data_IF_580672719689
#
_entry.id   IF_580672719689
#
_cell.length_a   1.000
_cell.length_b   1.000
_cell.length_c   1.000
_cell.angle_alpha   90.00
_cell.angle_beta   90.00
_cell.angle_gamma   90.00
#
_symmetry.space_group_name_H-M   'P 1'
#
loop_
_entity.id
_entity.type
_entity.pdbx_description
1 polymer ?
#
# COMPACT_ATOMS: atom_id res chain seq x y z
N UNK A 1 -1.14 6.59 26.93
CA UNK A 1 0.04 6.72 26.15
C UNK A 1 0.51 7.54 25.64
N UNK A 2 1.66 8.50 25.52
CA UNK A 2 2.26 9.40 24.54
C UNK A 2 2.68 8.50 23.47
N UNK A 3 1.98 8.54 22.06
CA UNK A 3 1.90 7.93 21.25
C UNK A 3 3.91 8.03 20.29
N UNK A 4 4.23 6.94 20.60
CA UNK A 4 5.71 7.09 20.14
C UNK A 4 5.76 7.06 18.46
N UNK A 5 5.92 8.14 17.82
CA UNK A 5 5.92 8.72 16.62
C UNK A 5 6.49 6.95 15.91
N UNK A 6 5.40 6.72 14.81
CA UNK A 6 5.31 5.46 14.00
C UNK A 6 6.36 5.32 13.31
N UNK A 7 7.19 6.90 13.19
CA UNK A 7 8.42 6.48 12.14
C UNK A 7 9.68 6.43 12.95
N UNK A 8 9.37 6.53 14.51
CA UNK A 8 10.51 6.14 15.71
C UNK A 8 10.10 4.56 15.74
N UNK A 9 9.18 3.60 15.78
CA UNK A 9 8.74 2.27 16.03
C UNK A 9 9.40 1.66 14.91
N UNK A 10 9.01 2.03 13.36
CA UNK A 10 9.51 1.51 12.52
C UNK A 10 11.22 1.31 12.02
N UNK A 11 11.53 2.11 13.11
CA UNK A 11 13.26 2.55 12.46
C UNK A 11 13.85 1.39 13.60
N UNK A 12 13.09 1.49 14.50
CA UNK A 12 13.83 0.34 15.99
C UNK A 12 13.36 -0.93 15.12
N UNK A 13 11.80 -1.30 14.77
CA UNK A 13 11.79 -2.66 14.44
C UNK A 13 12.67 -3.37 13.08
N UNK A 14 13.38 -1.97 11.74
CA UNK A 14 14.26 -2.44 11.45
C UNK A 14 15.46 -2.52 11.90
N UNK A 15 16.01 -2.58 12.76
CA UNK A 15 16.81 -2.38 13.21
C UNK A 15 17.28 -3.67 14.22
N UNK A 16 16.03 -4.11 14.44
CA UNK A 16 15.79 -5.29 15.67
C UNK A 16 15.57 -6.79 14.52
N UNK A 17 14.95 -6.18 13.58
CA UNK A 17 14.99 -7.38 12.33
C UNK A 17 16.12 -7.97 12.31
N UNK A 18 17.07 -6.76 11.62
CA UNK A 18 18.51 -6.83 10.85
C UNK A 18 19.57 -7.48 11.84
N UNK A 19 19.25 -7.47 13.36
CA UNK A 19 19.88 -8.00 14.40
C UNK A 19 19.27 -9.73 14.64
N UNK A 20 18.27 -9.99 14.38
CA UNK A 20 17.65 -10.81 14.72
C UNK A 20 17.67 -11.83 13.50
N UNK A 21 18.19 -11.30 12.05
CA UNK A 21 18.86 -11.97 10.98
C UNK A 21 20.06 -12.59 11.40
N UNK A 22 20.96 -11.60 11.63
CA UNK A 22 22.12 -11.90 11.80
C UNK A 22 22.25 -13.17 12.84
N UNK A 23 21.50 -12.83 13.48
CA UNK A 23 21.73 -14.01 15.34
C UNK A 23 20.50 -15.03 14.49
N UNK A 24 19.94 -15.44 13.56
CA UNK A 24 19.75 -16.48 13.44
C UNK A 24 20.75 -17.04 12.25
N UNK A 25 21.23 -16.30 11.35
CA UNK A 25 22.19 -17.09 10.37
C UNK A 25 23.53 -17.26 10.84
N UNK A 26 23.86 -16.69 11.96
CA UNK A 26 25.13 -17.50 12.41
C UNK A 26 24.74 -18.27 13.80
N UNK A 27 23.59 -19.16 13.71
CA UNK A 27 22.99 -20.55 14.11
C UNK A 27 23.48 -21.46 13.54
N UNK A 28 24.02 -22.68 14.18
CA UNK A 28 24.68 -23.88 13.46
C UNK A 28 23.05 -24.90 12.83
N UNK A 29 23.47 -25.07 11.51
CA UNK A 29 22.31 -25.71 10.70
C UNK A 29 21.34 -26.29 11.24
N UNK A 30 21.37 -26.59 12.05
CA UNK A 30 20.52 -27.62 12.54
C UNK A 30 19.02 -26.88 13.35
N UNK A 31 19.80 -25.89 14.24
CA UNK A 31 18.79 -25.13 14.53
C UNK A 31 18.04 -23.81 13.70
N UNK A 32 19.10 -23.89 12.63
CA UNK A 32 18.50 -23.01 11.58
C UNK A 32 17.41 -23.47 10.96
N UNK A 33 17.53 -24.80 10.60
CA UNK A 33 16.70 -25.52 10.36
C UNK A 33 14.84 -25.66 10.86
N UNK A 34 15.32 -25.97 12.42
CA UNK A 34 14.07 -25.97 12.89
C UNK A 34 13.24 -24.52 13.55
N UNK A 35 14.04 -23.15 12.96
CA UNK A 35 13.66 -22.41 12.72
C UNK A 35 12.73 -21.66 11.56
N UNK A 36 13.46 -22.67 10.65
CA UNK A 36 12.72 -22.24 9.26
C UNK A 36 11.26 -23.03 9.12
N UNK A 37 11.49 -24.37 10.24
CA UNK A 37 10.17 -25.32 10.13
C UNK A 37 9.27 -24.28 11.42
N UNK A 38 9.61 -23.95 12.18
CA UNK A 38 9.08 -22.65 13.26
C UNK A 38 8.09 -21.76 12.49
N UNK A 39 9.35 -20.88 11.61
CA UNK A 39 8.69 -19.86 10.57
C UNK A 39 7.56 -20.57 9.88
N UNK A 40 7.66 -21.27 8.89
CA UNK A 40 6.33 -22.04 7.96
C UNK A 40 5.15 -22.43 8.82
N UNK A 41 4.88 -22.78 10.24
CA UNK A 41 4.81 -22.99 11.28
C UNK A 41 3.26 -21.77 11.14
N UNK A 42 4.13 -20.43 11.79
CA UNK A 42 3.14 -19.10 11.60
C UNK A 42 2.48 -19.03 12.85
N UNK A 43 1.61 -19.94 13.20
CA UNK A 43 1.22 -20.20 14.41
C UNK A 43 1.27 -20.60 15.52
N UNK A 44 1.00 -20.32 16.97
CA UNK A 44 1.44 -20.70 18.45
C UNK A 44 1.44 -22.19 18.25
N UNK A 45 3.21 -22.55 18.51
CA UNK A 45 2.67 -24.54 18.62
C UNK A 45 3.48 -24.62 19.71
N UNK A 46 3.32 -25.52 20.23
CA UNK A 46 3.57 -26.45 21.68
C UNK A 46 4.85 -27.34 21.31
N UNK A 47 5.81 -27.80 22.00
CA UNK A 47 6.83 -28.26 21.98
C UNK A 47 6.66 -29.91 21.02
N UNK A 48 5.44 -30.53 21.60
CA UNK A 48 4.82 -31.68 21.12
C UNK A 48 4.52 -31.74 19.51
N UNK A 49 3.84 -30.00 19.13
CA UNK A 49 3.54 -30.23 18.05
C UNK A 49 4.95 -29.64 16.59
N UNK A 50 6.03 -28.98 17.56
CA UNK A 50 7.35 -29.20 16.82
C UNK A 50 7.47 -30.36 16.51
N UNK A 51 7.71 -31.34 17.21
CA UNK A 51 8.28 -32.68 17.45
C UNK A 51 7.40 -33.40 16.28
N UNK A 52 6.40 -33.23 15.89
CA UNK A 52 6.04 -33.73 14.81
C UNK A 52 5.61 -33.59 13.33
N UNK A 53 5.82 -32.19 13.37
CA UNK A 53 6.40 -31.51 12.34
C UNK A 53 7.98 -31.21 11.86
N UNK A 54 8.84 -31.62 12.93
CA UNK A 54 10.64 -32.07 13.01
C UNK A 54 10.61 -33.89 12.51
N UNK A 55 9.87 -34.65 13.13
CA UNK A 55 9.49 -35.84 12.19
C UNK A 55 8.87 -36.29 10.93
N UNK A 56 7.78 -35.35 10.33
CA UNK A 56 7.55 -35.05 9.10
C UNK A 56 8.37 -34.55 8.21
N UNK A 57 9.59 -33.91 8.68
CA UNK A 57 10.29 -33.08 7.71
C UNK A 57 11.81 -34.06 7.84
N UNK A 58 11.60 -34.92 8.01
CA UNK A 58 12.76 -35.79 8.75
C UNK A 58 14.13 -34.92 9.20
N UNK A 59 13.94 -33.90 10.28
CA UNK A 59 15.16 -33.75 10.52
C UNK A 59 15.12 -34.24 11.95
N UNK A 60 16.24 -34.48 12.43
CA UNK A 60 16.98 -35.09 13.28
C UNK A 60 18.36 -34.62 14.49
N UNK A 61 18.24 -34.96 15.87
CA UNK A 61 18.97 -34.49 16.13
C UNK A 61 20.47 -34.73 15.94
N UNK A 62 21.79 -34.37 16.77
CA UNK A 62 23.14 -34.33 15.93
C UNK A 62 23.66 -36.02 15.94
N UNK A 63 23.00 -36.95 16.75
CA UNK A 63 23.02 -37.88 17.08
C UNK A 63 22.47 -38.77 16.22
N UNK A 64 21.52 -38.34 15.27
CA UNK A 64 20.45 -38.81 13.80
C UNK A 64 19.25 -39.59 14.48
N UNK A 65 18.99 -39.30 15.82
CA UNK A 65 17.90 -39.64 16.50
C UNK A 65 16.38 -38.60 16.04
N UNK A 66 15.21 -39.05 16.66
CA UNK A 66 14.18 -38.26 16.25
C UNK A 66 14.56 -37.61 17.58
N UNK A 67 13.54 -36.63 17.05
CA UNK A 67 13.64 -35.54 18.51
C UNK A 67 12.63 -35.72 19.51
N UNK A 68 12.03 -36.10 20.81
CA UNK A 68 11.29 -36.34 21.73
C UNK A 68 11.61 -34.82 22.79
N UNK A 69 10.08 -34.43 23.03
CA UNK A 69 9.70 -33.22 23.82
C UNK A 69 11.40 -32.75 24.67
N UNK A 70 11.72 -33.66 25.55
CA UNK A 70 13.31 -33.45 26.65
C UNK A 70 14.25 -33.35 25.15
N UNK A 71 14.43 -33.92 24.73
CA UNK A 71 15.56 -33.56 23.54
C UNK A 71 15.70 -32.26 22.59
N UNK A 72 14.55 -32.02 22.54
CA UNK A 72 14.19 -30.51 21.66
C UNK A 72 13.89 -29.17 23.03
N UNK A 73 13.31 -29.49 24.02
CA UNK A 73 13.38 -28.45 24.75
C UNK A 73 14.68 -27.46 24.81
N UNK A 74 15.73 -27.59 24.73
CA UNK A 74 16.83 -27.31 25.28
C UNK A 74 17.42 -25.96 23.90
N UNK A 75 16.94 -26.60 22.79
CA UNK A 75 16.98 -26.20 21.50
C UNK A 75 15.98 -25.09 21.67
N UNK A 76 14.56 -24.96 21.87
CA UNK A 76 13.73 -24.07 21.83
C UNK A 76 14.60 -22.89 22.94
N UNK A 77 14.84 -23.51 24.25
CA UNK A 77 15.40 -22.59 25.36
C UNK A 77 16.29 -21.54 24.79
N UNK A 78 17.02 -22.19 24.11
CA UNK A 78 18.53 -21.74 23.38
C UNK A 78 17.76 -20.40 22.34
N UNK A 79 17.09 -20.65 21.36
CA UNK A 79 16.33 -20.18 20.42
C UNK A 79 15.69 -18.65 21.22
N UNK A 80 15.28 -19.35 22.43
CA UNK A 80 14.03 -18.13 23.08
C UNK A 80 15.56 -16.78 23.57
N UNK A 81 16.57 -17.61 23.78
CA UNK A 81 17.53 -16.82 24.54
C UNK A 81 18.09 -16.33 23.43
N UNK A 82 18.32 -16.28 22.40
CA UNK A 82 18.48 -15.55 20.99
C UNK A 82 17.61 -14.77 20.39
N UNK A 83 16.20 -14.69 20.89
CA UNK A 83 15.07 -14.06 20.13
C UNK A 83 14.49 -14.56 18.97
N UNK A 84 14.96 -15.24 18.43
CA UNK A 84 14.48 -15.84 17.29
C UNK A 84 13.31 -16.66 17.62
N UNK A 85 12.66 -17.04 18.22
CA UNK A 85 11.57 -17.92 19.09
C UNK A 85 11.13 -17.09 19.64
N UNK A 86 9.74 -16.88 20.37
CA UNK A 86 9.41 -15.81 21.56
C UNK A 86 8.08 -16.89 22.13
N UNK A 87 7.73 -17.13 23.64
CA UNK A 87 6.98 -17.57 23.97
C UNK A 87 5.60 -16.08 24.29
N UNK A 88 4.46 -16.42 23.76
CA UNK A 88 3.52 -15.57 23.71
C UNK A 88 2.77 -15.70 24.94
N UNK A 89 2.74 -17.21 25.56
CA UNK A 89 1.94 -17.83 26.43
C UNK A 89 2.93 -18.57 27.51
N UNK A 90 1.86 -19.12 28.23
CA UNK A 90 2.65 -20.24 29.01
C UNK A 90 2.75 -21.58 28.64
N UNK A 91 2.19 -22.07 27.27
CA UNK A 91 2.30 -22.90 26.58
C UNK A 91 2.64 -23.04 25.11
N UNK A 92 2.50 -22.17 24.23
CA UNK A 92 2.66 -21.57 23.00
C UNK A 92 3.77 -20.72 22.74
N UNK A 93 4.99 -21.39 21.95
CA UNK A 93 5.74 -20.52 21.31
C UNK A 93 5.48 -20.08 19.79
N UNK A 94 6.12 -18.83 19.35
CA UNK A 94 6.29 -19.02 17.95
C UNK A 94 7.19 -18.39 17.69
N UNK A 95 7.67 -18.35 16.02
CA UNK A 95 9.19 -17.96 15.69
C UNK A 95 8.82 -16.28 15.68
N UNK A 96 9.91 -15.38 15.70
CA UNK A 96 9.70 -13.83 15.84
C UNK A 96 9.13 -13.43 14.51
N UNK A 97 8.24 -12.04 14.63
CA UNK A 97 7.68 -11.92 13.72
C UNK A 97 7.91 -11.41 12.71
N UNK A 98 9.13 -10.40 13.30
CA UNK A 98 9.86 -9.96 12.44
C UNK A 98 11.03 -10.57 11.86
N UNK A 99 11.34 -12.00 12.18
CA UNK A 99 12.39 -12.78 11.31
C UNK A 99 11.64 -14.08 10.59
N UNK A 100 10.03 -14.22 10.78
CA UNK A 100 9.81 -15.47 9.77
C UNK A 100 9.52 -15.01 8.73
N UNK A 101 9.79 -14.34 7.83
CA UNK A 101 9.62 -14.18 6.29
C UNK A 101 10.78 -14.08 5.59
N UNK A 102 12.35 -13.51 7.09
CA UNK A 102 13.59 -14.13 6.47
C UNK A 102 13.93 -15.78 6.84
N UNK A 103 13.24 -16.11 7.71
CA UNK A 103 13.33 -17.52 7.96
C UNK A 103 12.72 -18.64 6.90
N UNK A 104 11.33 -18.01 6.52
CA UNK A 104 11.45 -18.63 5.16
C UNK A 104 11.63 -18.68 3.64
N UNK A 105 12.16 -17.15 3.63
CA UNK A 105 12.98 -17.00 2.26
C UNK A 105 14.34 -18.08 2.05
N UNK A 106 15.03 -17.87 3.39
CA UNK A 106 16.11 -18.83 3.15
C UNK A 106 15.51 -20.34 3.39
N UNK A 107 15.08 -20.68 2.95
CA UNK A 107 14.27 -22.13 3.22
C UNK A 107 13.96 -22.26 1.86
N UNK A 108 13.49 -21.36 0.88
CA UNK A 108 13.19 -21.26 -0.48
C UNK A 108 14.58 -21.54 -1.23
N UNK A 109 15.47 -20.06 -0.52
CA UNK A 109 16.72 -20.32 -1.50
C UNK A 109 17.50 -21.29 -1.06
N UNK A 110 17.56 -22.60 -0.05
CA UNK A 110 18.25 -23.42 0.22
C UNK A 110 17.79 -24.55 -0.43
N UNK A 111 16.21 -24.62 -0.65
CA UNK A 111 15.33 -25.78 -1.56
C UNK A 111 14.88 -26.46 -0.63
N UNK A 112 15.09 -26.00 0.44
CA UNK A 112 14.48 -26.89 1.38
C UNK A 112 12.54 -27.05 1.72
N UNK A 113 12.19 -25.74 1.33
CA UNK A 113 10.96 -25.04 1.82
C UNK A 113 9.81 -26.07 0.96
N UNK A 114 9.68 -27.36 0.41
CA UNK A 114 8.67 -27.97 -0.28
C UNK A 114 8.50 -29.01 0.97
N UNK A 115 9.68 -29.37 1.16
CA UNK A 115 9.87 -30.50 2.38
C UNK A 115 9.27 -29.85 3.68
N UNK A 116 9.89 -28.87 4.25
CA UNK A 116 9.03 -28.19 5.63
C UNK A 116 7.75 -27.86 4.63
N UNK A 117 7.65 -27.55 4.22
CA UNK A 117 5.88 -26.91 4.18
C UNK A 117 4.82 -28.30 4.07
N UNK A 118 5.27 -29.51 3.30
CA UNK A 118 4.83 -30.74 3.57
C UNK A 118 4.44 -31.05 4.68
N UNK A 119 6.06 -31.09 5.85
CA UNK A 119 5.87 -31.39 6.90
C UNK A 119 4.94 -30.81 7.95
N UNK A 120 4.62 -29.37 7.64
CA UNK A 120 3.64 -28.28 8.52
C UNK A 120 2.58 -28.55 8.26
N UNK A 121 1.94 -29.52 6.87
CA UNK A 121 0.85 -29.47 6.23
C UNK A 121 -0.05 -30.87 7.09
N UNK A 122 1.32 -31.53 6.95
CA UNK A 122 1.15 -33.06 7.79
C UNK A 122 1.04 -33.26 9.35
N UNK A 123 1.60 -32.34 9.86
CA UNK A 123 2.16 -32.03 11.19
C UNK A 123 1.08 -31.28 11.85
N UNK A 124 0.23 -30.43 11.53
CA UNK A 124 -0.97 -29.33 11.85
C UNK A 124 -1.77 -29.72 10.73
N UNK A 125 -2.37 -30.43 10.25
CA UNK A 125 -3.56 -30.13 9.00
C UNK A 125 -4.33 -28.95 9.60
N UNK A 126 -5.16 -28.60 8.12
CA UNK A 126 -6.09 -27.51 8.31
C UNK A 126 -7.47 -28.47 8.39
N UNK A 127 -8.23 -28.31 9.90
CA UNK A 127 -9.80 -29.01 9.07
C UNK A 127 -10.40 -28.83 8.14
N UNK A 128 -10.76 -30.04 7.00
CA UNK A 128 -12.03 -29.49 6.25
C UNK A 128 -13.67 -29.94 6.65
N UNK A 129 -14.51 -29.23 6.40
CA UNK A 129 -16.38 -29.62 6.11
C UNK A 129 -16.36 -31.00 5.96
N UNK A 130 -15.44 -31.68 5.36
CA UNK A 130 -16.40 -32.67 4.54
C UNK A 130 -14.87 -33.01 3.94
N UNK A 131 -15.01 -34.80 3.54
CA UNK A 131 -14.00 -35.37 2.55
C UNK A 131 -13.78 -34.32 1.13
N UNK A 132 -12.83 -33.93 0.80
CA UNK A 132 -11.92 -32.95 -0.33
C UNK A 132 -13.15 -31.93 -0.20
N UNK A 133 -13.72 -31.25 0.90
CA UNK A 133 -14.38 -30.04 1.20
C UNK A 133 -13.72 -29.22 1.43
N UNK A 134 -14.06 -27.57 1.86
CA UNK A 134 -13.54 -26.51 2.00
C UNK A 134 -12.81 -26.50 3.19
N UNK A 135 -11.63 -26.03 3.29
CA UNK A 135 -10.88 -25.94 4.47
C UNK A 135 -11.60 -24.88 5.82
N UNK A 136 -11.74 -25.10 6.97
CA UNK A 136 -12.49 -24.60 7.95
C UNK A 136 -11.03 -23.52 8.40
N UNK A 137 -10.87 -22.75 8.70
CA UNK A 137 -9.95 -22.15 9.33
C UNK A 137 -10.23 -21.56 10.54
N UNK A 138 -9.92 -22.02 11.71
CA UNK A 138 -10.45 -21.81 13.02
C UNK A 138 -9.48 -20.26 13.82
N UNK A 139 -8.75 -20.06 12.55
CA UNK A 139 -8.25 -18.59 13.01
C UNK A 139 -7.52 -17.50 12.11
N UNK A 140 -7.08 -16.37 12.26
CA UNK A 140 -6.71 -15.93 10.90
C UNK A 140 -5.40 -16.36 10.57
N UNK A 141 -4.45 -16.84 11.65
CA UNK A 141 -3.41 -17.05 11.56
C UNK A 141 -3.13 -18.58 10.80
N UNK A 142 -4.02 -19.50 10.76
CA UNK A 142 -4.35 -20.50 9.88
C UNK A 142 -3.82 -20.11 8.17
N UNK A 143 -5.23 -19.13 7.92
CA UNK A 143 -5.42 -18.64 6.81
C UNK A 143 -4.26 -18.01 6.61
N UNK A 144 -3.56 -17.21 7.07
CA UNK A 144 -2.43 -16.39 6.55
C UNK A 144 -1.17 -17.59 6.49
N UNK A 145 -1.46 -18.53 7.22
CA UNK A 145 -0.37 -19.81 6.84
C UNK A 145 -0.09 -20.34 5.63
N UNK A 146 -1.68 -20.73 5.19
CA UNK A 146 -2.17 -21.07 4.23
C UNK A 146 -1.77 -20.32 2.74
N UNK A 147 -2.38 -19.05 2.83
CA UNK A 147 -2.05 -18.34 1.52
C UNK A 147 0.11 -18.08 1.40
N UNK A 148 0.76 -17.88 2.79
CA UNK A 148 2.47 -17.98 2.80
C UNK A 148 2.62 -19.01 2.21
N UNK A 149 1.99 -20.36 2.48
CA UNK A 149 2.38 -21.81 1.99
C UNK A 149 2.44 -21.72 0.23
N UNK A 150 1.44 -21.13 -0.29
CA UNK A 150 0.61 -20.78 -2.26
C UNK A 150 1.41 -19.71 -2.10
N UNK A 151 1.93 -18.87 -1.71
CA UNK A 151 2.98 -17.71 -2.19
C UNK A 151 4.44 -18.10 -2.17
N UNK A 152 4.95 -19.22 -1.39
CA UNK A 152 6.37 -19.58 -1.57
C UNK A 152 6.41 -20.56 -2.51
N UNK A 153 5.02 -21.02 -2.59
CA UNK A 153 4.99 -22.30 -3.72
C UNK A 153 4.34 -21.39 -5.18
N UNK A 154 4.58 -20.42 -5.84
CA UNK A 154 4.12 -19.85 -6.57
C UNK A 154 3.07 -20.25 -7.42
N UNK A 155 1.96 -20.94 -6.10
CA UNK A 155 0.57 -21.13 -6.29
C UNK A 155 -0.36 -20.26 -6.60
N UNK A 156 -1.11 -19.51 -7.22
CA UNK A 156 -1.67 -18.68 -7.32
C UNK A 156 -3.13 -19.45 -7.21
N UNK A 157 -3.49 -20.32 -7.40
CA UNK A 157 -4.81 -20.95 -7.83
C UNK A 157 -5.05 -21.81 -6.43
N UNK A 158 -4.00 -22.22 -5.48
CA UNK A 158 -4.56 -22.47 -4.42
C UNK A 158 -4.59 -21.58 -3.45
N UNK A 159 -3.71 -19.85 -3.59
CA UNK A 159 -3.99 -18.83 -2.63
C UNK A 159 -5.54 -18.46 -2.73
N UNK A 160 -6.08 -18.80 -4.14
CA UNK A 160 -7.79 -17.98 -4.28
C UNK A 160 -8.40 -19.22 -3.98
N UNK A 161 -7.91 -20.48 -3.71
CA UNK A 161 -8.87 -21.44 -2.72
C UNK A 161 -8.70 -21.28 -1.63
N UNK A 162 -7.51 -21.00 -0.84
CA UNK A 162 -7.58 -20.60 0.53
C UNK A 162 -8.60 -19.05 0.73
N UNK A 163 -8.49 -18.22 -0.07
CA UNK A 163 -9.65 -16.89 0.12
C UNK A 163 -10.46 -17.04 0.11
N UNK A 164 -11.49 -18.10 -1.03
CA UNK A 164 -12.63 -18.19 -1.19
C UNK A 164 -13.11 -19.15 -0.10
N UNK A 165 -12.30 -19.82 0.49
CA UNK A 165 -12.52 -21.10 1.63
C UNK A 165 -12.71 -20.10 2.91
N UNK A 166 -11.80 -19.46 3.19
CA UNK A 166 -11.72 -18.27 4.17
C UNK A 166 -13.63 -17.22 4.18
N UNK A 167 -13.37 -16.74 3.05
CA UNK A 167 -14.35 -15.70 2.73
C UNK A 167 -15.76 -16.46 3.18
N UNK A 168 -16.11 -17.68 2.24
CA UNK A 168 -17.07 -18.44 2.07
C UNK A 168 -18.08 -19.19 3.83
N UNK A 169 -16.56 -19.56 4.21
CA UNK A 169 -16.84 -20.37 4.90
C UNK A 169 -16.32 -20.09 7.00
N UNK A 170 -15.55 -18.71 6.84
CA UNK A 170 -15.28 -17.99 7.98
C UNK A 170 -16.69 -17.41 8.69
N UNK A 171 -17.03 -17.85 10.17
CA UNK A 171 -17.97 -16.98 10.76
C UNK A 171 -17.45 -15.71 11.57
N UNK A 172 -16.81 -14.88 10.76
CA UNK A 172 -16.14 -13.75 11.27
C UNK A 172 -16.52 -12.44 10.59
N UNK A 173 -16.93 -11.65 11.47
CA UNK A 173 -17.56 -9.98 11.29
C UNK A 173 -16.07 -9.37 10.38
N UNK A 174 -14.70 -9.63 10.70
CA UNK A 174 -14.38 -8.91 10.15
C UNK A 174 -12.63 -9.47 9.54
N UNK A 175 -13.07 -10.02 8.11
CA UNK A 175 -12.54 -11.25 7.56
C UNK A 175 -11.01 -10.39 6.84
N UNK A 176 -9.89 -11.07 7.07
CA UNK A 176 -9.04 -10.23 6.52
C UNK A 176 -8.76 -10.00 5.00
N UNK A 177 -8.85 -9.19 4.67
CA UNK A 177 -8.53 -9.09 2.75
C UNK A 177 -7.01 -10.17 2.18
N UNK A 178 -6.90 -10.13 1.37
CA UNK A 178 -5.84 -11.15 0.72
C UNK A 178 -4.58 -10.02 0.37
N UNK A 179 -5.10 -8.59 0.45
CA UNK A 179 -4.01 -7.69 0.36
C UNK A 179 -3.32 -7.50 1.80
N UNK A 180 -4.06 -7.70 2.69
CA UNK A 180 -3.39 -7.35 3.88
C UNK A 180 -2.51 -8.33 4.00
N UNK A 181 -2.62 -9.72 4.29
CA UNK A 181 -1.93 -11.15 4.13
C UNK A 181 -0.65 -10.96 2.92
N UNK A 182 -0.74 -10.57 2.02
CA UNK A 182 0.12 -10.27 0.67
C UNK A 182 1.12 -9.17 1.36
N UNK A 183 0.48 -8.12 1.67
CA UNK A 183 1.32 -6.89 2.39
C UNK A 183 2.67 -7.26 3.53
N UNK A 184 1.65 -8.10 4.84
CA UNK A 184 2.64 -8.68 5.47
C UNK A 184 3.58 -9.38 5.13
N UNK A 185 3.30 -10.33 4.22
CA UNK A 185 4.33 -11.29 3.71
C UNK A 185 5.39 -10.72 2.73
N UNK A 186 5.17 -9.84 1.96
CA UNK A 186 6.19 -8.86 0.94
C UNK A 186 6.94 -7.95 1.48
N UNK A 187 6.33 -7.25 2.73
CA UNK A 187 7.32 -5.92 3.17
C UNK A 187 7.38 -6.33 4.75
N UNK A 188 7.64 -7.89 4.86
CA UNK A 188 8.28 -8.21 6.37
C UNK A 188 9.39 -8.69 6.56
N UNK A 189 10.77 -8.08 5.69
CA UNK A 189 11.36 -7.25 5.32
C UNK A 189 10.67 -7.44 3.36
N UNK A 190 10.67 -6.68 2.85
CA UNK A 190 11.04 -6.66 1.26
C UNK A 190 12.55 -7.22 1.19
N UNK A 191 12.16 -7.89 0.09
CA UNK A 191 13.46 -8.99 -0.26
C UNK A 191 13.58 -8.83 -1.91
N UNK A 192 14.47 -8.16 -2.67
CA UNK A 192 14.34 -7.77 -4.08
C UNK A 192 14.55 -9.05 -4.71
N UNK A 193 15.51 -9.72 -3.87
CA UNK A 193 16.20 -10.90 -4.54
C UNK A 193 14.93 -12.40 -4.53
N UNK A 194 14.52 -12.58 -3.62
CA UNK A 194 13.00 -13.49 -3.46
C UNK A 194 12.08 -12.90 -4.94
N UNK A 195 11.44 -11.71 -4.38
CA UNK A 195 10.52 -10.97 -4.92
C UNK A 195 10.55 -11.15 -6.51
N UNK A 196 11.96 -10.88 -7.08
CA UNK A 196 12.38 -11.18 -8.52
C UNK A 196 11.94 -12.64 -8.74
N UNK A 197 11.89 -13.58 -8.27
CA UNK A 197 11.29 -15.17 -8.72
C UNK A 197 9.89 -15.61 -8.89
N UNK A 198 9.12 -14.60 -8.07
CA UNK A 198 7.62 -14.32 -8.38
C UNK A 198 7.23 -15.17 -10.28
N UNK A 199 6.58 -15.48 -10.32
CA UNK A 199 5.80 -15.43 -11.47
C UNK A 199 5.16 -13.96 -12.25
N UNK A 200 4.57 -13.70 -13.24
CA UNK A 200 4.44 -12.57 -13.47
C UNK A 200 2.92 -11.54 -12.59
N UNK A 201 2.17 -13.14 -12.91
CA UNK A 201 0.95 -12.54 -11.86
C UNK A 201 0.69 -12.42 -10.86
N UNK A 202 1.81 -13.07 -10.20
CA UNK A 202 1.96 -12.70 -8.06
C UNK A 202 2.98 -11.37 -8.15
N UNK A 203 4.03 -11.26 -9.09
CA UNK A 203 4.92 -10.06 -9.18
C UNK A 203 3.67 -8.97 -9.43
N UNK A 204 3.29 -8.57 -10.56
CA UNK A 204 2.40 -7.61 -10.03
C UNK A 204 1.50 -7.00 -9.11
N UNK A 205 0.89 -8.23 -8.88
CA UNK A 205 -0.52 -7.87 -7.78
C UNK A 205 0.39 -7.67 -6.58
N UNK A 206 1.24 -8.17 -6.60
CA UNK A 206 2.50 -7.93 -4.65
C UNK A 206 3.32 -6.49 -5.01
N UNK A 207 4.12 -6.43 -6.40
CA UNK A 207 4.52 -5.10 -6.41
C UNK A 207 3.67 -3.97 -6.43
N UNK A 208 2.45 -4.05 -6.65
CA UNK A 208 1.33 -2.57 -7.00
C UNK A 208 0.69 -2.13 -5.05
N UNK A 209 0.97 -3.98 -4.27
CA UNK A 209 0.22 -3.57 -2.98
C UNK A 209 1.26 -3.19 -2.34
N UNK A 210 2.37 -3.31 -2.31
CA UNK A 210 3.29 -2.69 -1.84
C UNK A 210 3.16 -1.55 -1.75
N UNK A 211 3.84 -0.76 -3.24
CA UNK A 211 3.98 0.51 -3.46
C UNK A 211 2.66 1.41 -3.14
N UNK A 212 1.48 0.91 -3.56
CA UNK A 212 0.21 1.56 -2.86
C UNK A 212 0.17 1.46 -1.41
N UNK A 213 0.46 0.55 -0.82
CA UNK A 213 0.35 1.03 0.43
C UNK A 213 1.08 1.95 1.15
N UNK A 214 2.47 2.08 0.40
CA UNK A 214 3.58 2.62 0.36
C UNK A 214 3.57 4.72 0.37
N UNK A 215 2.77 4.58 -0.65
CA UNK A 215 2.04 6.05 -1.09
C UNK A 215 1.02 6.23 0.05
N UNK A 216 0.13 5.69 0.17
CA UNK A 216 -0.73 5.83 0.92
C UNK A 216 -0.59 6.11 2.63
N UNK A 217 0.32 6.00 2.96
CA UNK A 217 0.81 5.76 4.31
C UNK A 217 2.36 6.27 4.29
N UNK A 218 2.75 6.96 3.36
CA UNK A 218 3.82 7.78 3.55
C UNK A 218 5.14 6.49 4.20
N UNK A 219 5.32 5.49 3.58
CA UNK A 219 6.01 4.23 4.14
C UNK A 219 7.00 4.29 2.87
N UNK A 220 8.63 4.20 3.77
CA UNK A 220 9.93 3.93 2.29
C UNK A 220 9.43 2.81 1.59
N UNK A 221 9.73 3.06 0.62
CA UNK A 221 9.51 1.76 -0.26
C UNK A 221 10.27 1.80 -1.49
N UNK A 222 11.47 2.57 -1.73
CA UNK A 222 13.04 3.05 -2.31
C UNK A 222 13.31 1.83 -3.12
N UNK A 223 13.58 0.39 -2.48
CA UNK A 223 13.90 -0.45 -3.19
C UNK A 223 12.76 -1.32 -3.84
N UNK A 224 11.70 -1.35 -3.74
CA UNK A 224 10.45 -1.90 -4.18
C UNK A 224 9.78 -0.57 -5.54
N UNK A 225 10.33 0.53 -5.44
CA UNK A 225 10.31 1.43 -6.54
C UNK A 225 11.31 1.19 -7.72
N UNK A 226 12.72 0.99 -6.76
CA UNK A 226 13.92 0.84 -7.63
C UNK A 226 13.76 -0.54 -8.58
N UNK A 227 13.11 -1.30 -8.21
CA UNK A 227 13.14 -2.79 -8.57
C UNK A 227 12.04 -2.75 -9.79
N UNK A 228 10.81 -2.19 -9.42
CA UNK A 228 9.24 -1.98 -10.57
C UNK A 228 10.55 -1.01 -11.90
N UNK A 229 10.72 0.14 -11.56
CA UNK A 229 11.40 0.75 -12.44
C UNK A 229 12.51 -0.22 -13.43
N UNK A 230 13.62 -0.70 -12.47
CA UNK A 230 14.50 -1.73 -13.30
C UNK A 230 13.89 -2.51 -14.33
N UNK A 231 12.62 -2.96 -13.79
CA UNK A 231 11.67 -4.04 -14.70
C UNK A 231 11.85 -3.42 -16.02
N UNK A 232 10.65 -2.22 -15.72
CA UNK A 232 10.12 -1.42 -16.65
C UNK A 232 11.10 -0.81 -17.74
N UNK A 233 12.06 -0.15 -17.60
CA UNK A 233 13.10 0.46 -18.78
C UNK A 233 14.18 -0.70 -18.95
N UNK A 234 14.39 -1.82 -18.13
CA UNK A 234 15.66 -2.52 -19.17
C UNK A 234 14.61 -3.57 -19.54
N UNK A 235 14.97 -4.10 -21.18
CA UNK A 235 15.16 -4.52 -22.24
C UNK A 235 15.38 -5.91 -22.07
N UNK A 236 15.92 -6.49 -20.74
CA UNK A 236 15.83 -8.02 -19.91
C UNK A 236 15.07 -8.22 -19.21
N UNK A 237 14.55 -7.00 -18.63
CA UNK A 237 12.82 -7.26 -17.74
C UNK A 237 12.46 -8.65 -18.25
N UNK A 238 12.00 -9.77 -17.27
CA UNK A 238 10.89 -10.70 -17.12
C UNK A 238 10.01 -10.44 -17.10
N UNK A 239 9.48 -9.14 -15.52
CA UNK A 239 8.03 -8.64 -15.77
C UNK A 239 7.45 -8.01 -16.12
N UNK A 240 7.39 -7.78 -17.71
CA UNK A 240 7.30 -6.30 -17.99
C UNK A 240 5.69 -6.51 -18.94
N UNK A 241 4.71 -6.26 -17.93
CA UNK A 241 2.96 -5.70 -18.41
C UNK A 241 2.91 -4.42 -18.46
N UNK A 242 2.05 -4.37 -19.71
CA UNK A 242 1.66 -2.69 -19.92
C UNK A 242 0.54 -1.94 -18.48
N UNK A 243 0.44 -3.34 -17.65
CA UNK A 243 -0.09 -2.80 -16.37
C UNK A 243 0.71 -2.31 -15.31
N UNK A 244 1.81 -2.79 -15.50
CA UNK A 244 3.21 -2.21 -14.77
C UNK A 244 3.66 -0.77 -15.05
N UNK A 245 4.21 -0.74 -16.07
CA UNK A 245 4.04 0.53 -16.99
C UNK A 245 2.82 1.47 -16.65
N UNK A 246 1.86 1.03 -16.47
CA UNK A 246 1.00 2.41 -15.39
C UNK A 246 1.08 2.40 -14.24
N UNK A 247 1.17 1.30 -13.54
CA UNK A 247 1.41 1.68 -12.18
C UNK A 247 2.54 2.88 -11.67
N UNK A 248 3.81 1.96 -12.14
CA UNK A 248 5.06 2.62 -13.13
C UNK A 248 5.15 4.53 -13.06
N UNK A 249 4.23 4.88 -13.73
CA UNK A 249 3.33 6.19 -14.24
C UNK A 249 2.69 6.57 -13.01
N UNK A 250 1.84 6.04 -12.24
CA UNK A 250 1.44 6.42 -11.11
C UNK A 250 2.31 7.42 -9.76
N UNK A 251 3.31 5.78 -9.74
CA UNK A 251 4.42 6.13 -9.01
C UNK A 251 5.41 7.18 -9.17
N UNK A 252 5.83 7.42 -10.76
CA UNK A 252 6.69 8.32 -10.99
C UNK A 252 6.10 10.05 -11.07
N UNK A 253 4.63 10.12 -10.85
CA UNK A 253 4.14 10.70 -10.82
C UNK A 253 3.66 11.53 -9.48
N UNK A 254 3.20 10.95 -8.79
CA UNK A 254 3.50 11.32 -6.77
C UNK A 254 4.81 11.56 -6.30
N UNK A 255 5.74 11.07 -7.04
CA UNK A 255 7.39 11.37 -6.74
C UNK A 255 8.05 12.30 -7.19
N UNK A 256 7.71 12.71 -8.35
CA UNK A 256 7.40 14.41 -8.76
C UNK A 256 8.19 13.82 -10.13
N UNK A 257 8.92 12.15 -10.69
CA UNK A 257 9.50 12.16 -11.91
C UNK A 257 8.02 12.19 -12.86
N UNK A 258 8.54 14.07 -13.82
CA UNK A 258 7.19 13.69 -14.74
C UNK A 258 7.89 13.67 -16.21
N UNK A 259 9.08 13.48 -16.32
CA UNK A 259 9.74 13.20 -17.62
C UNK A 259 10.01 11.87 -17.75
N UNK A 260 10.19 10.96 -16.81
CA UNK A 260 10.42 9.79 -16.42
C UNK A 260 8.83 8.78 -16.28
N UNK A 261 7.74 9.79 -15.91
CA UNK A 261 6.17 9.33 -16.39
C UNK A 261 6.01 9.63 -17.53
N UNK A 262 6.24 10.61 -18.72
CA UNK A 262 6.48 11.02 -19.82
C UNK A 262 6.84 9.58 -20.71
N UNK A 263 7.99 9.65 -20.36
CA UNK A 263 8.86 8.27 -21.30
C UNK A 263 8.17 7.36 -21.45
N UNK A 264 7.92 6.91 -19.81
CA UNK A 264 7.02 5.40 -19.63
C UNK A 264 5.36 5.34 -20.60
N UNK A 265 4.83 6.73 -20.91
CA UNK A 265 3.74 6.62 -21.11
C UNK A 265 3.78 5.97 -22.51
N UNK A 266 4.96 6.41 -23.21
CA UNK A 266 5.44 6.96 -24.75
C UNK A 266 5.82 5.72 -24.73
N UNK A 267 6.63 5.19 -24.14
CA UNK A 267 6.96 3.51 -24.51
C UNK A 267 5.75 2.57 -24.33
N UNK A 268 4.31 2.95 -24.33
CA UNK A 268 3.44 1.72 -23.91
C UNK A 268 2.53 1.98 -25.43
N UNK A 269 2.09 0.38 -25.75
CA UNK A 269 1.60 -0.07 -27.24
C UNK A 269 0.27 0.74 -27.58
N UNK A 270 0.04 1.37 -28.77
CA UNK A 270 -0.90 1.98 -29.26
C UNK A 270 -2.26 1.66 -28.94
N UNK A 271 -2.63 0.06 -29.08
CA UNK A 271 -3.49 -0.77 -28.63
C UNK A 271 -3.93 -0.70 -27.42
N UNK A 272 -2.85 -0.42 -26.25
CA UNK A 272 -3.58 0.23 -24.81
C UNK A 272 -3.58 1.71 -24.38
N UNK A 273 -3.64 2.36 -25.37
CA UNK A 273 -3.99 3.62 -25.03
C UNK A 273 -5.35 4.10 -24.63
N UNK A 274 -6.23 3.23 -24.49
CA UNK A 274 -7.49 3.79 -23.16
C UNK A 274 -7.33 3.96 -21.93
N UNK A 275 -6.38 3.14 -21.40
CA UNK A 275 -6.05 2.55 -20.37
C UNK A 275 -5.09 4.23 -20.06
N UNK A 276 -4.15 4.36 -20.48
CA UNK A 276 -3.38 5.38 -20.62
C UNK A 276 -3.76 6.99 -20.41
N UNK A 277 -4.92 7.41 -20.88
CA UNK A 277 -5.47 8.65 -20.90
C UNK A 277 -5.85 9.28 -19.97
N UNK A 278 -6.09 8.90 -18.30
CA UNK A 278 -5.99 9.49 -17.22
C UNK A 278 -4.63 9.81 -16.51
N UNK A 279 -3.69 9.09 -17.13
CA UNK A 279 -2.29 9.25 -16.70
C UNK A 279 -1.83 10.55 -17.33
N UNK A 280 -1.50 10.44 -19.14
CA UNK A 280 -1.91 11.75 -19.65
C UNK A 280 -1.77 12.73 -19.45
N UNK A 281 -3.53 12.67 -18.87
CA UNK A 281 -4.60 13.83 -18.78
C UNK A 281 -4.23 14.38 -17.47
N UNK A 282 -3.32 13.16 -16.13
CA UNK A 282 -3.14 13.49 -15.04
C UNK A 282 -1.40 14.82 -15.24
N UNK A 283 -0.92 14.09 -16.54
CA UNK A 283 0.56 14.70 -16.68
C UNK A 283 0.51 15.62 -16.99
N UNK A 284 -0.54 16.24 -18.25
CA UNK A 284 -0.95 17.18 -18.92
C UNK A 284 -1.29 18.57 -17.87
N UNK A 285 -1.99 18.26 -16.67
CA UNK A 285 -2.54 18.79 -16.17
C UNK A 285 -1.46 19.61 -15.04
N UNK A 286 -0.75 18.63 -14.52
CA UNK A 286 0.60 19.52 -13.81
C UNK A 286 1.90 20.11 -14.42
N UNK A 287 1.55 19.41 -15.74
CA UNK A 287 2.56 20.93 -16.85
C UNK A 287 1.66 21.85 -17.10
N UNK A 288 0.76 22.26 -16.83
CA UNK A 288 -0.13 23.50 -16.43
C UNK A 288 -0.81 23.14 -18.00
N UNK A 289 -1.00 22.46 -18.98
CA UNK A 289 -1.96 22.49 -19.70
C UNK A 289 -3.24 21.60 -19.47
N UNK A 290 -3.93 22.58 -19.03
CA UNK A 290 -5.45 21.86 -18.55
C UNK A 290 -6.52 21.43 -20.19
N UNK A 291 -5.78 22.43 -21.22
CA UNK A 291 -7.04 22.07 -22.43
C UNK A 291 -6.35 20.90 -22.94
N UNK A 292 -4.94 19.94 -23.22
CA UNK A 292 -4.94 18.76 -23.19
C UNK A 292 -5.40 17.83 -21.91
N UNK A 293 -5.23 18.16 -21.14
CA UNK A 293 -5.62 17.60 -19.68
C UNK A 293 -7.19 16.99 -20.01
N UNK A 294 -8.01 17.85 -19.62
CA UNK A 294 -9.56 17.75 -20.11
C UNK A 294 -9.98 17.05 -21.70
N UNK A 295 -8.81 17.39 -22.94
CA UNK A 295 -9.15 16.72 -23.88
C UNK A 295 -8.64 15.24 -23.80
N UNK A 296 -7.19 14.31 -23.47
CA UNK A 296 -7.00 13.25 -22.87
C UNK A 296 -8.00 12.42 -22.19
N UNK A 297 -8.82 13.31 -20.58
CA UNK A 297 -9.71 12.51 -19.60
C UNK A 297 -11.09 12.08 -20.55
N UNK A 298 -11.55 13.52 -21.33
CA UNK A 298 -12.48 13.53 -22.05
C UNK A 298 -12.75 11.74 -22.63
N UNK A 299 -11.69 11.78 -23.94
CA UNK A 299 -11.50 10.96 -24.43
C UNK A 299 -11.54 10.02 -24.07
N UNK A 300 -10.91 9.34 -23.02
CA UNK A 300 -10.30 8.42 -21.97
C UNK A 300 -12.24 8.10 -21.25
N UNK A 301 -12.69 8.69 -21.21
CA UNK A 301 -13.72 8.17 -20.16
C UNK A 301 -14.84 8.04 -20.91
N UNK A 302 -15.14 8.69 -22.43
CA UNK A 302 -15.73 8.16 -23.56
C UNK A 302 -15.47 6.90 -24.19
N UNK A 303 -14.28 6.41 -23.87
CA UNK A 303 -14.06 5.22 -24.61
C UNK A 303 -14.30 4.11 -23.43
N UNK A 304 -14.01 4.41 -21.97
CA UNK A 304 -14.43 3.79 -21.13
C UNK A 304 -16.15 3.41 -21.20
N UNK A 305 -16.78 3.91 -20.99
CA UNK A 305 -18.04 4.11 -21.29
C UNK A 305 -18.54 3.36 -22.36
N UNK A 306 -18.05 3.22 -23.75
CA UNK A 306 -17.80 2.49 -25.04
C UNK A 306 -17.48 1.00 -24.35
N UNK A 307 -16.67 0.93 -23.99
CA UNK A 307 -15.94 -0.67 -23.80
C UNK A 307 -16.78 -1.06 -22.38
N UNK A 308 -17.51 -0.89 -21.57
CA UNK A 308 -18.11 -1.01 -20.37
C UNK A 308 -19.23 -1.02 -20.97
N UNK A 309 -20.62 -0.87 -21.53
CA UNK A 309 -21.40 -0.53 -22.28
C UNK A 309 -22.40 0.30 -21.54
N UNK A 310 -21.97 0.99 -20.44
CA UNK A 310 -23.02 1.88 -19.37
C UNK A 310 -22.42 3.39 -19.50
N UNK A 311 -23.55 4.08 -19.44
CA UNK A 311 -23.60 5.20 -19.26
C UNK A 311 -22.66 5.90 -17.86
N UNK A 312 -22.82 4.78 -16.67
CA UNK A 312 -22.16 5.64 -15.83
C UNK A 312 -21.20 4.92 -15.31
N UNK A 313 -20.31 5.36 -15.51
CA UNK A 313 -18.79 4.64 -15.76
C UNK A 313 -17.88 6.05 -15.70
N UNK A 314 -16.93 5.53 -13.99
CA UNK A 314 -15.79 6.82 -13.89
C UNK A 314 -14.22 6.00 -13.64
N UNK A 315 -13.37 6.69 -14.00
CA UNK A 315 -11.99 6.12 -13.43
C UNK A 315 -12.52 5.56 -12.06
N UNK A 316 -11.33 4.31 -12.37
CA UNK A 316 -11.01 4.05 -10.63
C UNK A 316 -9.58 4.22 -10.61
N UNK A 317 -8.84 4.93 -11.04
CA UNK A 317 -7.68 5.55 -10.68
C UNK A 317 -7.26 6.77 -10.36
N UNK A 318 -6.36 7.29 -9.69
CA UNK A 318 -6.03 8.06 -8.98
C UNK A 318 -6.33 9.76 -10.03
N UNK A 319 -5.89 9.31 -11.24
CA UNK A 319 -5.88 10.23 -12.08
C UNK A 319 -7.83 10.55 -12.73
N UNK A 320 -8.64 9.99 -12.40
CA UNK A 320 -9.37 10.28 -11.92
C UNK A 320 -10.28 11.80 -11.37
N UNK A 321 -9.10 11.52 -10.10
CA UNK A 321 -8.84 13.02 -9.17
C UNK A 321 -8.71 14.09 -10.19
N UNK A 322 -7.60 14.08 -10.70
CA UNK A 322 -6.79 14.98 -11.70
C UNK A 322 -7.98 15.65 -12.32
N UNK A 323 -9.09 14.80 -13.45
CA UNK A 323 -9.49 14.76 -14.62
C UNK A 323 -10.72 15.87 -13.50
N UNK A 324 -11.14 15.60 -12.63
CA UNK A 324 -12.14 16.61 -11.37
C UNK A 324 -11.33 18.16 -11.33
N UNK A 325 -10.09 17.91 -10.61
CA UNK A 325 -9.17 19.37 -10.39
C UNK A 325 -9.17 20.11 -12.09
N UNK A 326 -8.86 19.40 -13.19
CA UNK A 326 -9.08 20.06 -14.27
C UNK A 326 -10.22 20.79 -14.67
N UNK A 327 -11.44 20.49 -14.05
CA UNK A 327 -12.58 20.57 -14.68
C UNK A 327 -12.97 22.16 -13.60
N UNK A 328 -12.19 22.01 -12.38
CA UNK A 328 -12.31 22.88 -11.46
C UNK A 328 -11.69 24.27 -11.94
N UNK A 329 -10.59 23.79 -12.57
CA UNK A 329 -9.55 24.71 -12.62
C UNK A 329 -9.86 25.93 -14.38
N UNK A 330 -10.86 25.03 -14.69
CA UNK A 330 -11.62 25.42 -16.21
C UNK A 330 -12.56 26.15 -16.06
N UNK A 331 -13.24 26.24 -14.62
CA UNK A 331 -14.55 26.85 -13.90
C UNK A 331 -15.50 27.24 -14.98
N UNK A 332 -15.85 26.18 -16.28
CA UNK A 332 -16.96 26.58 -16.89
C UNK A 332 -18.17 26.47 -16.37
N UNK A 333 -19.27 26.52 -16.73
CA UNK A 333 -20.49 26.40 -15.91
C UNK A 333 -20.65 25.00 -16.27
N UNK A 334 -20.48 24.80 -17.75
CA UNK A 334 -20.34 23.11 -17.69
C UNK A 334 -19.65 22.18 -17.08
N UNK A 335 -18.37 22.71 -17.24
CA UNK A 335 -17.23 21.81 -16.91
C UNK A 335 -17.46 21.67 -14.99
N UNK A 336 -17.72 22.89 -14.38
CA UNK A 336 -18.21 22.93 -12.85
C UNK A 336 -19.69 21.74 -12.72
N UNK A 337 -20.18 22.30 -13.67
CA UNK A 337 -21.42 21.20 -13.32
C UNK A 337 -21.05 19.55 -13.92
N UNK A 338 -20.05 18.99 -14.46
CA UNK A 338 -19.57 18.03 -15.21
C UNK A 338 -19.27 17.40 -13.86
N UNK A 339 -18.37 18.12 -13.34
CA UNK A 339 -17.60 17.85 -11.91
C UNK A 339 -18.47 17.63 -10.69
N UNK A 340 -19.69 18.32 -10.77
CA UNK A 340 -20.31 18.18 -9.77
C UNK A 340 -21.20 16.61 -9.65
N UNK A 341 -21.62 15.79 -10.74
CA UNK A 341 -22.33 15.03 -11.30
C UNK A 341 -21.24 14.10 -11.35
N UNK A 342 -19.88 14.07 -11.84
CA UNK A 342 -19.03 12.98 -11.10
C UNK A 342 -19.03 13.11 -9.85
N UNK A 343 -18.44 13.76 -8.91
CA UNK A 343 -18.18 13.81 -7.69
C UNK A 343 -19.54 13.22 -6.92
N UNK A 344 -20.67 13.65 -7.07
CA UNK A 344 -21.76 13.21 -6.15
C UNK A 344 -21.87 11.80 -7.11
N UNK A 345 -21.94 11.49 -7.84
CA UNK A 345 -22.19 9.46 -8.33
C UNK A 345 -21.01 8.67 -7.28
N UNK A 346 -19.69 9.18 -7.80
CA UNK A 346 -18.77 8.63 -7.01
C UNK A 346 -18.77 8.81 -5.33
N UNK A 347 -19.17 9.82 -4.47
CA UNK A 347 -19.41 9.81 -3.17
C UNK A 347 -20.56 8.94 -2.62
N UNK A 348 -21.10 8.42 -3.48
CA UNK A 348 -22.30 7.27 -3.13
C UNK A 348 -22.17 5.75 -3.44
N UNK A 349 -20.60 5.82 -4.23
CA UNK A 349 -20.37 4.35 -4.33
C UNK A 349 -19.33 3.66 -3.03
N UNK A 350 -20.04 2.87 -2.17
CA UNK A 350 -19.38 2.52 -1.17
C UNK A 350 -17.89 2.11 -1.49
N UNK A 351 -17.87 1.45 -2.03
CA UNK A 351 -16.54 0.80 -2.39
C UNK A 351 -15.89 0.88 -3.26
N UNK A 352 -16.00 2.95 -3.03
CA UNK A 352 -14.94 3.40 -4.04
C UNK A 352 -13.51 3.82 -2.95
N UNK A 353 -12.37 3.70 -3.49
CA UNK A 353 -11.48 3.88 -2.72
C UNK A 353 -11.02 5.45 -1.81
N UNK A 354 -11.64 6.12 -3.27
CA UNK A 354 -11.53 7.59 -3.39
C UNK A 354 -12.94 8.15 -2.72
N UNK A 355 -13.52 7.49 -2.35
CA UNK A 355 -14.47 8.17 -1.58
C UNK A 355 -14.97 9.67 -1.07
N UNK A 356 -14.12 9.82 0.17
CA UNK A 356 -13.96 10.40 0.59
C UNK A 356 -13.56 11.60 0.70
N UNK A 357 -12.33 11.63 -0.33
CA UNK A 357 -12.35 12.58 -1.49
C UNK A 357 -13.16 13.01 -2.77
N UNK A 358 -13.78 12.37 -2.99
CA UNK A 358 -14.55 12.63 -3.94
C UNK A 358 -16.02 13.01 -3.70
N UNK A 359 -16.04 12.93 -2.26
CA UNK A 359 -17.65 13.55 -1.26
C UNK A 359 -16.69 15.15 -0.83
N UNK A 360 -15.78 15.46 -0.09
CA UNK A 360 -15.35 16.61 -0.15
C UNK A 360 -15.19 17.51 -1.37
N UNK A 361 -14.82 16.90 -2.53
CA UNK A 361 -15.19 18.02 -3.29
C UNK A 361 -16.32 18.48 -4.03
N UNK A 362 -17.43 16.92 -4.13
CA UNK A 362 -18.71 17.36 -4.18
C UNK A 362 -18.94 18.70 -3.22
N UNK A 363 -18.91 18.74 -1.59
CA UNK A 363 -19.14 19.50 -1.25
C UNK A 363 -18.86 20.80 -1.58
N UNK A 364 -17.43 21.08 -1.93
CA UNK A 364 -16.66 22.17 -2.32
C UNK A 364 -17.11 22.80 -3.58
N UNK A 365 -17.99 22.49 -4.72
CA UNK A 365 -18.51 22.04 -6.08
C UNK A 365 -19.82 23.36 -5.79
N UNK A 366 -20.65 22.54 -4.42
CA UNK A 366 -21.67 23.00 -4.11
C UNK A 366 -22.06 24.22 -2.84
N UNK A 367 -20.72 24.53 -2.21
CA UNK A 367 -20.78 25.87 -1.49
C UNK A 367 -20.11 27.04 -2.69
N UNK A 368 -19.47 26.48 -3.97
CA UNK A 368 -18.90 27.61 -4.90
C UNK A 368 -20.21 27.95 -5.61
N UNK A 369 -21.36 27.15 -5.44
CA UNK A 369 -22.49 27.17 -6.45
C UNK A 369 -23.75 27.39 -5.30
N UNK A 370 -23.27 28.53 -4.44
CA UNK A 370 -23.96 29.37 -3.49
C UNK A 370 -24.61 28.16 -2.20
N UNK A 371 -24.59 26.73 -2.15
CA UNK A 371 -24.78 26.21 -0.98
C UNK A 371 -23.90 26.54 0.15
N UNK A 372 -24.11 27.39 0.70
CA UNK A 372 -22.89 28.31 1.77
C UNK A 372 -23.23 27.17 3.03
N UNK A 373 -24.49 26.41 3.23
CA UNK A 373 -24.40 25.61 4.39
C UNK A 373 -24.18 24.25 4.72
N UNK A 374 -23.32 24.03 3.35
CA UNK A 374 -22.44 22.65 3.11
C UNK A 374 -21.07 22.81 3.71
N UNK A 375 -20.50 23.91 4.23
CA UNK A 375 -19.48 24.19 4.11
C UNK A 375 -19.20 23.83 5.89
N UNK A 376 -19.98 23.73 6.68
CA UNK A 376 -20.17 22.87 7.76
C UNK A 376 -19.24 21.31 7.98
N UNK A 377 -19.43 20.66 6.73
CA UNK A 377 -19.48 19.47 6.48
C UNK A 377 -17.84 19.56 6.18
N UNK A 378 -16.79 20.94 5.79
CA UNK A 378 -15.55 20.36 5.62
C UNK A 378 -14.78 20.93 6.85
N UNK A 379 -15.65 21.59 7.39
CA UNK A 379 -15.06 22.34 8.26
C UNK A 379 -15.10 21.42 9.61
N UNK A 380 -15.81 20.83 10.02
CA UNK A 380 -16.57 19.82 11.28
C UNK A 380 -15.70 18.30 10.81
N UNK A 381 -15.26 18.11 9.93
CA UNK A 381 -14.46 16.95 9.34
C UNK A 381 -13.08 16.60 9.87
N UNK A 382 -12.88 15.47 10.55
CA UNK A 382 -11.85 16.03 11.48
C UNK A 382 -10.77 14.94 9.98
N UNK A 383 -9.57 15.72 10.33
CA UNK A 383 -8.15 15.26 9.42
C UNK A 383 -7.45 15.01 10.64
N UNK A 384 -7.08 13.35 10.01
CA UNK A 384 -6.12 12.95 11.41
C UNK A 384 -4.64 12.01 9.90
N UNK A 385 -3.37 12.76 11.33
CA UNK A 385 -2.31 12.17 9.90
C UNK A 385 -1.62 12.22 11.35
N UNK A 386 -0.19 10.74 11.41
CA UNK A 386 -0.53 9.66 10.87
C UNK A 386 -1.91 8.79 11.26
N UNK A 387 -2.73 8.44 11.11
CA UNK A 387 -3.81 7.54 11.60
C UNK A 387 -4.80 7.43 10.39
N UNK A 388 -6.25 7.27 10.94
CA UNK A 388 -7.21 6.89 9.90
C UNK A 388 -7.59 7.55 8.47
N UNK A 389 -7.03 8.67 8.31
CA UNK A 389 -6.74 8.96 7.10
C UNK A 389 -5.67 8.59 6.07
N UNK A 390 -5.68 8.02 4.57
CA UNK A 390 -4.65 8.44 3.69
C UNK A 390 -4.15 9.27 3.69
N UNK A 391 -2.64 9.38 3.08
CA UNK A 391 -2.07 10.90 2.52
C UNK A 391 -3.10 11.08 1.51
N UNK A 392 -3.33 10.48 0.52
CA UNK A 392 -4.14 11.19 -0.76
C UNK A 392 -5.38 11.96 0.37
N UNK A 393 -5.68 11.41 1.04
CA UNK A 393 -7.41 11.82 2.00
C UNK A 393 -7.10 13.36 2.65
N UNK A 394 -5.58 13.35 3.74
CA UNK A 394 -5.11 14.51 3.92
C UNK A 394 -5.06 15.54 3.36
N UNK A 395 -3.97 15.52 2.07
CA UNK A 395 -3.87 16.43 1.50
C UNK A 395 -4.84 17.24 0.65
N UNK A 396 -6.27 16.06 0.16
CA UNK A 396 -7.04 16.60 -0.62
C UNK A 396 -8.54 17.49 0.88
N UNK A 397 -8.22 17.02 1.59
CA UNK A 397 -9.17 16.96 2.63
C UNK A 397 -8.81 18.93 3.13
N UNK A 398 -6.91 19.04 3.58
CA UNK A 398 -6.33 20.09 3.47
C UNK A 398 -7.12 20.72 3.04
N UNK A 399 -6.98 20.79 1.65
CA UNK A 399 -7.10 21.96 0.28
C UNK A 399 -8.55 21.84 0.05
N UNK A 400 -9.45 21.10 0.07
CA UNK A 400 -10.56 21.24 0.61
C UNK A 400 -10.88 22.50 1.65
N UNK A 401 -10.85 22.26 2.86
CA UNK A 401 -10.92 23.26 4.21
C UNK A 401 -10.23 24.76 3.90
N UNK A 402 -9.18 24.59 3.19
CA UNK A 402 -8.18 25.76 2.63
C UNK A 402 -8.94 26.81 1.78
N UNK A 403 -9.49 26.18 1.16
CA UNK A 403 -10.40 26.68 0.16
C UNK A 403 -11.68 27.38 0.03
N UNK A 404 -12.09 26.59 1.16
CA UNK A 404 -13.67 27.27 1.72
C UNK A 404 -13.35 28.11 2.89
N UNK A 405 -12.14 27.73 3.88
CA UNK A 405 -11.93 28.94 5.26
C UNK A 405 -10.74 29.13 5.32
N UNK A 406 -9.92 29.80 4.14
CA UNK A 406 -8.59 29.76 4.88
C UNK A 406 -8.51 30.61 6.46
N UNK A 407 -9.35 31.58 6.59
CA UNK A 407 -8.99 32.02 8.00
C UNK A 407 -8.86 31.08 9.17
N UNK A 408 -9.46 30.28 9.20
CA UNK A 408 -9.69 28.92 10.04
C UNK A 408 -8.23 28.22 9.78
N UNK A 409 -8.09 27.77 8.44
CA UNK A 409 -7.17 26.86 8.02
C UNK A 409 -5.58 26.87 8.86
N UNK A 410 -5.49 27.83 9.79
CA UNK A 410 -3.99 27.82 10.89
C UNK A 410 -3.80 26.72 11.52
N UNK A 411 -5.61 25.96 11.60
CA UNK A 411 -5.14 25.33 12.76
C UNK A 411 -4.86 24.04 12.54
N UNK A 412 -4.44 23.63 10.84
CA UNK A 412 -4.06 22.29 10.37
C UNK A 412 -2.32 22.47 9.89
N UNK A 413 -1.84 23.49 10.15
CA UNK A 413 -0.36 23.73 10.08
C UNK A 413 0.68 22.61 10.65
N UNK A 414 0.31 22.12 11.83
CA UNK A 414 1.18 21.07 12.36
C UNK A 414 1.37 20.04 12.07
N UNK A 415 -0.44 19.74 11.53
CA UNK A 415 -0.50 18.48 10.61
C UNK A 415 0.09 18.32 9.46
N UNK A 416 0.13 19.62 8.62
CA UNK A 416 1.14 19.75 7.05
C UNK A 416 2.77 19.65 7.67
N UNK A 417 2.74 20.14 8.42
CA UNK A 417 4.34 19.94 8.70
C UNK A 417 4.85 18.68 8.97
N UNK A 418 4.06 17.67 9.51
CA UNK A 418 4.71 16.37 9.81
C UNK A 418 4.07 15.52 8.45
N UNK A 419 2.94 15.99 7.66
CA UNK A 419 2.68 15.53 6.49
C UNK A 419 3.81 15.76 5.96
N UNK A 420 4.42 17.02 4.76
CA UNK A 420 5.19 17.42 4.56
C UNK A 420 6.54 16.75 4.68
N UNK A 421 7.19 16.42 5.75
CA UNK A 421 8.23 15.97 6.55
C UNK A 421 8.06 14.25 6.28
N UNK A 422 7.36 13.71 6.26
CA UNK A 422 7.10 12.01 6.24
C UNK A 422 6.82 11.68 4.52
N UNK A 423 5.94 12.85 3.65
CA UNK A 423 5.93 12.60 2.06
C UNK A 423 7.32 13.36 1.12
N UNK A 424 8.65 13.94 1.78
CA UNK A 424 9.93 13.96 0.87
C UNK A 424 10.88 13.04 2.17
N UNK A 425 10.45 12.37 3.60
CA UNK A 425 11.16 11.35 3.89
C UNK A 425 10.83 9.75 3.03
N UNK A 426 9.80 10.10 2.77
CA UNK A 426 9.46 8.94 1.79
C UNK A 426 9.10 8.58 0.32
N UNK A 427 9.86 9.75 -0.16
CA UNK A 427 10.14 9.86 -1.45
C UNK A 427 8.75 11.13 -2.26
N UNK A 428 8.17 10.38 -1.66
CA UNK A 428 6.48 11.33 -2.73
C UNK A 428 6.68 12.75 -2.46
N UNK A 429 7.61 13.37 -3.49
CA UNK A 429 7.78 14.75 -3.68
C UNK A 429 6.48 15.45 -4.02
N UNK A 430 5.96 14.74 -4.65
CA UNK A 430 4.85 15.75 -5.26
C UNK A 430 3.92 16.10 -4.22
N UNK A 431 3.28 15.13 -3.36
CA UNK A 431 2.38 15.49 -2.31
C UNK A 431 3.26 16.28 -0.95
N UNK A 432 4.31 16.13 -0.83
CA UNK A 432 5.02 16.74 -0.36
C UNK A 432 5.18 18.69 -0.27
N UNK A 433 5.85 18.52 -1.87
CA UNK A 433 5.90 20.02 -2.50
C UNK A 433 4.25 20.49 -2.37
N UNK A 434 2.99 19.79 -2.72
CA UNK A 434 1.79 20.12 -2.86
C UNK A 434 1.37 20.87 -0.94
N UNK A 435 1.85 20.18 -0.02
CA UNK A 435 1.49 20.37 1.19
C UNK A 435 2.36 21.42 1.86
N UNK A 436 3.87 21.35 1.62
CA UNK A 436 4.57 22.63 1.90
C UNK A 436 4.36 24.25 1.19
N UNK A 437 3.55 23.98 -0.33
CA UNK A 437 3.05 24.81 -0.68
C UNK A 437 1.69 25.65 -0.02
N UNK A 438 0.87 24.45 0.52
CA UNK A 438 -0.16 25.00 1.18
C UNK A 438 0.05 25.28 2.69
N UNK A 439 1.05 24.86 3.42
CA UNK A 439 1.67 25.68 4.66
C UNK A 439 2.01 26.88 5.04
N UNK A 440 2.70 27.29 2.94
CA UNK A 440 3.10 28.56 3.10
C UNK A 440 2.16 29.74 2.92
N UNK A 441 1.00 29.33 2.68
CA UNK A 441 -0.37 30.34 2.54
C UNK A 441 -1.09 30.40 3.90
N UNK A 442 -0.98 29.10 4.94
CA UNK A 442 -1.46 29.36 5.87
C UNK A 442 -0.77 29.57 6.98
N UNK A 443 0.69 29.70 6.74
CA UNK A 443 1.64 30.20 7.45
C UNK A 443 2.43 31.79 6.80
N UNK A 444 2.37 32.77 7.27
CA UNK A 444 3.54 33.71 6.67
C UNK A 444 5.27 33.22 7.23
N UNK A 445 5.47 32.09 6.74
CA UNK A 445 6.98 32.26 7.29
C UNK A 445 7.61 32.24 6.07
N UNK A 446 8.66 32.62 5.67
CA UNK A 446 9.34 32.79 4.35
C UNK A 446 9.98 31.35 4.45
N UNK A 447 10.29 30.92 5.25
CA UNK A 447 11.25 29.49 4.59
C UNK A 447 10.16 28.47 3.97
N UNK A 448 9.03 28.38 4.37
CA UNK A 448 8.06 27.41 4.19
C UNK A 448 8.17 28.31 2.34
N UNK A 449 7.71 29.22 2.19
CA UNK A 449 8.09 29.67 0.63
C UNK A 449 8.98 29.40 0.13
N UNK A 450 10.17 29.37 0.45
CA UNK A 450 11.38 29.19 -0.30
C UNK A 450 11.60 27.40 -0.48
N UNK A 451 11.25 26.88 0.75
CA UNK A 451 11.48 25.32 0.33
C UNK A 451 10.24 24.96 -0.89
N UNK A 452 9.26 25.50 -0.88
CA UNK A 452 7.84 25.21 -2.31
C UNK A 452 8.70 25.80 -3.40
N UNK A 453 9.05 26.54 -3.47
CA UNK A 453 10.01 26.98 -4.80
C UNK A 453 11.10 26.16 -5.03
N UNK A 454 11.76 25.71 -4.06
CA UNK A 454 12.87 24.92 -4.55
C UNK A 454 12.07 23.58 -5.26
N UNK A 455 10.81 22.76 -4.48
CA UNK A 455 10.48 21.51 -5.02
C UNK A 455 9.93 22.28 -6.20
N UNK A 456 9.12 22.95 -6.62
CA UNK A 456 8.68 23.33 -7.29
C UNK A 456 9.68 23.24 -8.74
N UNK A 457 10.30 23.80 -8.47
CA UNK A 457 11.80 24.06 -9.67
C UNK A 457 12.31 23.12 -9.99
N UNK A 458 12.46 22.01 -8.58
CA UNK A 458 12.91 20.93 -8.75
C UNK A 458 12.02 19.25 -9.94
N UNK A 459 10.64 19.68 -9.08
CA UNK A 459 9.89 18.45 -9.98
C UNK A 459 9.41 19.05 -11.62
N UNK A 460 9.91 20.65 -11.81
CA UNK A 460 9.38 21.43 -12.90
C UNK A 460 7.81 21.27 -12.78
N UNK A 461 7.32 21.79 -11.67
CA UNK A 461 6.05 22.11 -11.83
C UNK A 461 5.74 23.84 -11.58
N UNK A 462 5.18 24.67 -13.01
CA UNK A 462 5.16 25.87 -12.66
C UNK A 462 3.92 26.54 -11.54
N UNK A 463 3.03 25.94 -11.30
CA UNK A 463 1.57 26.07 -10.57
C UNK A 463 1.31 25.19 -9.31
N UNK A 464 1.38 25.32 -8.16
CA UNK A 464 0.62 24.47 -7.26
C UNK A 464 -1.01 24.36 -7.46
N UNK A 465 -1.37 22.93 -6.75
CA UNK A 465 -3.03 23.19 -6.73
C UNK A 465 -3.35 23.65 -5.86
N UNK A 466 -2.98 23.89 -5.16
CA UNK A 466 -3.11 25.08 -3.83
C UNK A 466 -4.24 26.40 -4.23
N UNK A 467 -2.96 26.58 -5.27
CA UNK A 467 -3.25 28.28 -6.04
C UNK A 467 -4.74 27.85 -7.00
N UNK A 468 -5.35 27.02 -7.82
CA UNK A 468 -6.71 26.29 -8.16
C UNK A 468 -7.94 27.28 -8.01
N UNK A 469 -7.98 27.38 -6.84
CA UNK A 469 -9.17 28.29 -6.27
C UNK A 469 -9.19 29.02 -5.07
N UNK A 470 -9.29 30.61 -5.87
CA UNK A 470 -9.26 31.62 -4.98
C UNK A 470 -9.94 31.13 -3.77
N UNK A 471 -9.74 31.40 -2.30
CA UNK A 471 -10.28 30.86 -1.13
C UNK A 471 -11.38 32.10 -1.25
N UNK A 472 -12.75 31.82 -0.45
CA UNK A 472 -13.15 32.70 -0.55
C UNK A 472 -13.25 33.40 1.18
N UNK A 473 -13.45 34.63 1.29
CA UNK A 473 -13.27 34.92 2.66
C UNK A 473 -15.02 35.15 2.93
N UNK A 474 -14.84 35.43 4.31
CA UNK A 474 -16.48 35.32 4.68
C UNK A 474 -17.41 36.30 4.60
N UNK A 475 -16.70 38.19 4.25
CA UNK A 475 -17.35 38.84 3.94
C UNK A 475 -17.86 38.63 2.73
N UNK A 476 -16.80 38.17 1.39
CA UNK A 476 -17.33 38.05 -0.18
C UNK A 476 -18.35 36.86 -0.15
N UNK A 477 -18.51 35.99 0.92
CA UNK A 477 -19.89 34.94 1.24
C UNK A 477 -21.52 35.95 1.42
N UNK A 478 -21.28 37.12 1.59
CA UNK A 478 -22.17 37.74 2.52
C UNK A 478 -22.73 38.59 1.17
N UNK A 479 -22.52 38.75 0.33
CA UNK A 479 -23.06 39.55 -0.94
C UNK A 479 -23.99 38.80 -1.79
#
# INVERSE_FOLDING_TARGET
MPAVPMATFEAFNRKLQAQLADTYRKQPLLEQKIVQLCSLIYEPFTTLSLVICLERAAIYDEKSKLFVSKTLSPYIDKLIEHGLVVQENKQGYRCHALLMEIATRDAVKSGDFPELAKAVTLGQPIRVFWEDGPRSFQNDLQFIREVRIGLYSQDLNFINQQLEDYQKFGFRENKLSLEDVLLEICNNPFDGEWFATLPENLYDHCIWMVLNHSLLNFIPADEAFTMLQEECFNSAGVHTSERLRLQLTEQLLFRGCLQEAKETLESLPEDYLQNTAPYWGWLCFLQGDNVSAIAHFSKGLEQLKKAAGKRQVYFNTTGGLFFILALIKDGSPKSLQAALEHTSWLARQSEHWLRIIYYNLKVLLQVQGGEVSQKRFIQEGRIAFPGDNTSLEVLFLCLCHYWVDADNASMLSGLLEQYYQQGIASGYHWLGMEAVELLSRIKAESSYETQAEILREDIGIDNSIVDMIKPTEEWEQCL
#
